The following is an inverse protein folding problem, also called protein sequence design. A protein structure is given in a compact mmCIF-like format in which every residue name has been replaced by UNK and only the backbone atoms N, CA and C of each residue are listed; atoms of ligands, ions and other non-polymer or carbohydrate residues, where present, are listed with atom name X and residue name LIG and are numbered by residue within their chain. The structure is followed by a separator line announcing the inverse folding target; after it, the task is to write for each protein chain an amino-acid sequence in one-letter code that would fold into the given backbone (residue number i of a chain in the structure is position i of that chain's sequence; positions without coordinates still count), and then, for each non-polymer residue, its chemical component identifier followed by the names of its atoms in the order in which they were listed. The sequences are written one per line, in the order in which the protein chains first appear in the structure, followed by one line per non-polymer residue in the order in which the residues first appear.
data_IF_799890830957
#
_entry.id   IF_799890830957
#
_cell.length_a   1.000
_cell.length_b   1.000
_cell.length_c   1.000
_cell.angle_alpha   90.00
_cell.angle_beta   90.00
_cell.angle_gamma   90.00
#
_symmetry.space_group_name_H-M   'P 1'
#
loop_
_entity.id
_entity.type
_entity.pdbx_description
1 polymer ?
#
# COMPACT_ATOMS: atom_id res chain seq x y z
N UNK A 1 -5.95 10.87 9.70
CA UNK A 1 -4.93 10.40 8.96
C UNK A 1 -3.90 9.72 10.09
N UNK A 2 -3.97 9.17 11.45
CA UNK A 2 -3.16 8.55 11.93
C UNK A 2 -3.33 6.81 12.35
N UNK A 3 -4.73 6.45 11.96
CA UNK A 3 -5.30 5.45 12.19
C UNK A 3 -4.70 4.73 10.89
N UNK A 4 -4.29 4.73 9.68
CA UNK A 4 -3.81 4.19 8.82
C UNK A 4 -2.37 4.69 8.35
N UNK A 5 -1.30 4.96 9.07
CA UNK A 5 -0.34 5.63 8.88
C UNK A 5 0.74 3.96 8.81
N UNK A 6 1.65 3.93 8.25
CA UNK A 6 2.68 2.37 8.43
C UNK A 6 4.22 3.23 8.73
N UNK A 7 4.86 2.61 9.32
CA UNK A 7 6.42 3.20 9.36
C UNK A 7 7.14 1.73 8.99
N UNK A 8 7.84 2.03 7.74
CA UNK A 8 8.31 1.31 7.64
C UNK A 8 9.52 0.92 7.99
N UNK A 9 10.66 0.01 7.47
CA UNK A 9 12.11 -0.31 8.27
C UNK A 9 13.18 0.61 8.14
N UNK A 10 13.22 1.32 7.04
CA UNK A 10 13.64 2.47 6.21
C UNK A 10 13.43 3.83 7.35
N UNK A 11 12.72 4.00 8.32
CA UNK A 11 11.55 5.46 8.86
C UNK A 11 10.67 6.06 7.87
N UNK A 12 10.73 5.44 6.62
CA UNK A 12 9.44 6.46 5.97
C UNK A 12 8.27 5.82 5.92
N UNK A 13 7.55 6.67 6.34
CA UNK A 13 6.16 7.12 6.60
C UNK A 13 5.12 6.64 5.40
N UNK A 14 3.88 5.86 5.43
CA UNK A 14 3.04 5.12 4.48
C UNK A 14 2.26 5.61 4.80
N UNK A 15 0.94 6.59 4.16
CA UNK A 15 0.03 6.50 4.36
C UNK A 15 -1.32 5.50 3.87
N UNK A 16 -1.77 5.05 4.16
CA UNK A 16 -2.14 3.42 3.59
C UNK A 16 -3.38 4.22 2.80
N UNK A 17 -3.92 4.10 1.77
CA UNK A 17 -4.80 4.31 0.97
C UNK A 17 -5.77 3.29 0.59
N UNK A 18 -5.54 2.28 0.00
CA UNK A 18 -6.11 1.00 -0.02
C UNK A 18 -5.52 -0.02 0.25
N UNK A 19 -5.98 -1.58 0.41
CA UNK A 19 -5.89 -2.68 0.30
C UNK A 19 -6.28 -3.91 -0.24
N UNK A 20 -5.62 -4.76 -0.95
CA UNK A 20 -6.41 -5.85 -1.26
C UNK A 20 -6.03 -7.19 -0.49
N UNK A 21 -6.54 -8.61 -0.66
CA UNK A 21 -6.46 -9.80 -0.90
C UNK A 21 -5.90 -10.30 -2.55
N UNK A 22 -4.71 -10.63 -2.94
CA UNK A 22 -4.79 -11.68 -4.02
C UNK A 22 -4.20 -12.80 -4.18
N UNK A 23 -4.62 -14.00 -4.39
CA UNK A 23 -3.87 -15.11 -3.99
C UNK A 23 -3.77 -15.50 -2.29
N UNK A 24 -4.58 -15.20 -1.81
CA UNK A 24 -4.38 -15.28 -0.11
C UNK A 24 -2.90 -14.34 0.13
N UNK A 25 -2.60 -13.20 -0.06
CA UNK A 25 -1.74 -12.55 0.46
C UNK A 25 -2.09 -10.95 0.60
N UNK A 26 -1.99 -10.41 1.26
CA UNK A 26 -2.32 -8.91 1.29
C UNK A 26 -1.36 -7.63 0.98
N UNK A 27 -1.88 -6.93 0.20
CA UNK A 27 -1.44 -6.18 -0.46
C UNK A 27 -1.72 -4.49 -0.23
N UNK A 28 -1.27 -3.73 0.19
CA UNK A 28 -1.31 -2.47 0.60
C UNK A 28 -0.80 -1.52 -0.71
N UNK A 29 -1.46 -0.36 -1.14
CA UNK A 29 -1.32 0.70 -1.68
C UNK A 29 -1.10 2.08 -0.83
N UNK A 30 -0.17 2.62 -0.39
CA UNK A 30 -0.16 3.78 -0.16
C UNK A 30 1.10 4.68 -0.24
N UNK A 31 0.67 5.79 0.15
CA UNK A 31 1.09 7.00 -0.24
C UNK A 31 2.50 7.74 0.63
N UNK A 32 3.48 7.83 0.53
CA UNK A 32 4.43 8.43 1.69
C UNK A 32 3.92 9.75 2.05
N UNK A 33 4.13 10.12 3.25
CA UNK A 33 3.44 11.09 4.10
C UNK A 33 4.61 11.64 4.68
N UNK A 34 4.70 12.50 5.63
CA UNK A 34 5.09 13.21 6.66
C UNK A 34 4.45 13.29 7.43
N UNK A 35 3.87 12.29 8.48
CA UNK A 35 2.46 12.23 9.57
C UNK A 35 2.87 13.46 10.74
N UNK A 36 3.96 13.68 11.16
CA UNK A 36 4.28 15.25 12.01
C UNK A 36 3.97 16.63 11.39
N UNK A 37 4.77 16.71 9.60
CA UNK A 37 4.29 17.88 9.04
C UNK A 37 2.33 18.13 9.14
N UNK A 38 1.63 16.74 8.49
CA UNK A 38 0.53 16.51 8.28
C UNK A 38 0.28 16.35 6.77
N UNK A 39 1.69 15.99 6.07
CA UNK A 39 1.63 16.13 4.44
C UNK A 39 1.50 14.85 3.86
N UNK A 40 1.27 14.84 2.93
CA UNK A 40 0.76 13.88 1.72
C UNK A 40 1.66 13.74 0.57
N UNK A 41 2.46 12.96 -0.09
CA UNK A 41 3.35 13.11 -1.05
C UNK A 41 2.81 12.32 -2.36
N UNK A 42 2.86 12.58 -3.67
CA UNK A 42 2.51 12.10 -4.60
C UNK A 42 3.63 10.60 -5.04
N UNK A 43 4.89 10.57 -3.86
CA UNK A 43 5.32 9.10 -4.12
C UNK A 43 4.05 7.92 -3.65
N UNK A 44 4.19 7.37 -4.71
CA UNK A 44 3.08 5.73 -4.52
C UNK A 44 3.79 4.65 -4.53
N UNK A 45 3.39 3.54 -3.28
CA UNK A 45 4.06 2.64 -3.39
C UNK A 45 2.86 1.25 -3.05
N UNK A 46 3.39 0.26 -3.94
CA UNK A 46 2.91 -1.19 -3.54
C UNK A 46 3.45 -2.25 -2.84
N UNK A 47 2.79 -2.77 -1.75
CA UNK A 47 3.66 -3.58 -0.80
C UNK A 47 3.25 -5.05 -0.79
N UNK A 48 3.21 -5.46 -0.28
CA UNK A 48 2.85 -6.85 0.44
C UNK A 48 3.14 -7.01 1.61
N UNK A 49 2.03 -7.14 2.10
CA UNK A 49 2.12 -7.39 4.36
C UNK A 49 1.92 -8.80 4.24
N UNK A 50 2.39 -9.50 5.38
CA UNK A 50 2.50 -10.50 5.39
C UNK A 50 2.40 -10.62 7.16
N UNK A 51 1.77 -11.45 7.76
CA UNK A 51 2.26 -12.06 9.08
C UNK A 51 3.27 -12.96 8.90
N UNK A 52 4.58 -12.57 9.93
CA UNK A 52 5.44 -13.50 10.30
C UNK A 52 5.70 -13.81 11.43
N UNK A 53 5.36 -14.42 12.17
CA UNK A 53 5.72 -15.03 13.29
C UNK A 53 4.74 -14.13 14.14
N UNK A 54 3.46 -13.86 13.84
CA UNK A 54 2.37 -12.88 14.77
C UNK A 54 3.29 -11.20 14.32
N UNK A 55 3.55 -11.00 13.80
CA UNK A 55 4.28 -9.64 13.59
C UNK A 55 4.23 -9.24 11.85
N UNK A 56 3.64 -8.01 11.78
CA UNK A 56 3.04 -7.76 10.48
C UNK A 56 4.74 -7.19 9.89
N UNK A 57 4.67 -7.99 8.34
CA UNK A 57 5.93 -7.56 7.79
C UNK A 57 5.48 -6.98 6.78
N UNK A 58 6.03 -6.21 6.41
CA UNK A 58 6.39 -5.03 4.96
C UNK A 58 6.90 -5.50 4.00
N UNK A 59 7.02 -5.86 2.38
CA UNK A 59 7.68 -6.58 1.68
C UNK A 59 7.44 -5.34 0.51
N UNK A 60 8.79 -5.64 -0.17
CA UNK A 60 7.88 -5.63 -1.60
C UNK A 60 8.30 -5.98 -2.44
N UNK A 61 6.86 -6.90 -3.71
CA UNK A 61 6.66 -7.53 -4.01
C UNK A 61 7.93 -8.17 -4.96
N UNK A 62 8.66 -9.42 -5.36
CA UNK A 62 9.46 -9.45 -5.91
C UNK A 62 9.29 -9.97 -7.03
N UNK A 63 8.06 -11.04 -7.38
CA UNK A 63 7.59 -11.10 -8.41
C UNK A 63 6.80 -10.39 -9.34
N UNK A 64 7.29 -10.09 -10.11
CA UNK A 64 6.51 -9.27 -11.44
C UNK A 64 5.56 -9.30 -12.19
N UNK A 65 4.94 -10.62 -11.95
CA UNK A 65 3.75 -10.86 -12.76
C UNK A 65 2.44 -10.65 -11.69
N UNK A 66 3.08 -11.13 -10.51
CA UNK A 66 2.17 -10.61 -9.00
C UNK A 66 1.95 -9.15 -8.88
N UNK A 67 3.29 -8.07 -9.40
CA UNK A 67 3.32 -6.69 -9.09
C UNK A 67 2.26 -6.40 -10.17
N UNK A 68 2.25 -6.55 -11.68
CA UNK A 68 1.62 -5.91 -12.68
C UNK A 68 0.32 -5.94 -12.44
N UNK A 69 -0.43 -7.25 -11.86
CA UNK A 69 -1.41 -8.07 -11.54
C UNK A 69 -2.20 -6.77 -10.37
N UNK A 70 -1.65 -6.88 -9.27
CA UNK A 70 -1.53 -6.45 -8.12
C UNK A 70 -2.16 -4.92 -8.34
N UNK A 71 -0.93 -3.97 -9.28
CA UNK A 71 -1.10 -3.02 -9.54
C UNK A 71 -2.22 -2.15 -10.43
N UNK A 72 -2.54 -3.16 -11.33
CA UNK A 72 -3.80 -3.32 -12.83
C UNK A 72 -4.80 -2.79 -11.14
N UNK A 73 -5.29 -3.88 -10.47
CA UNK A 73 -6.10 -3.98 -9.45
C UNK A 73 -6.80 -2.92 -8.75
N UNK A 74 -5.63 -2.17 -8.14
CA UNK A 74 -5.53 -0.45 -7.76
C UNK A 74 -5.98 -0.12 -8.65
N UNK A 75 -5.13 -0.14 -9.65
CA UNK A 75 -5.67 1.62 -10.61
C UNK A 75 -7.03 1.07 -11.41
N UNK A 76 -7.31 0.26 -11.75
CA UNK A 76 -8.60 -0.52 -11.79
C UNK A 76 -9.55 0.21 -10.63
N UNK A 77 -9.49 0.04 -9.49
CA UNK A 77 -10.52 0.56 -8.01
C UNK A 77 -10.31 1.96 -8.03
N UNK A 78 -9.01 2.70 -8.10
CA UNK A 78 -9.08 4.41 -8.54
C UNK A 78 -9.70 4.70 -9.46
N UNK A 79 -10.04 4.08 -10.76
CA UNK A 79 -10.31 4.22 -12.07
C UNK A 79 -12.14 4.43 -11.76
N UNK A 80 -12.43 3.50 -11.52
CA UNK A 80 -14.17 3.12 -11.19
C UNK A 80 -14.36 4.10 -10.04
N UNK A 81 -13.75 4.43 -9.19
CA UNK A 81 -14.38 5.44 -7.94
C UNK A 81 -14.69 7.21 -8.69
N UNK A 82 -12.95 7.00 -9.52
CA UNK A 82 -13.35 8.60 -10.12
C UNK A 82 -14.50 8.49 -11.49
N UNK A 83 -14.47 7.23 -11.97
CA UNK A 83 -15.45 7.34 -12.88
C UNK A 83 -17.09 7.52 -12.28
N UNK A 84 -17.60 6.99 -10.96
CA UNK A 84 -18.83 7.16 -10.45
C UNK A 84 -18.46 8.24 -9.01
N UNK A 85 -17.77 9.23 -9.95
CA UNK A 85 -17.65 10.56 -8.60
C UNK A 85 -18.56 11.85 -9.53
#
# INVERSE_FOLDING_TARGET
MKNKVLTLKDKTQLYIVDEITYKNHRYIYGMQCDNKAGTVSNTHMVLEAKINQGKLVIDNINDFATASVVNNIFISRFMKENVMA
#
